data_IF_146711845940
#
_entry.id   IF_146711845940
#
_cell.length_a   1.000
_cell.length_b   1.000
_cell.length_c   1.000
_cell.angle_alpha   90.00
_cell.angle_beta   90.00
_cell.angle_gamma   90.00
#
_symmetry.space_group_name_H-M   'P 1'
#
loop_
_entity.id
_entity.type
_entity.pdbx_description
1 polymer ?
#
# COMPACT_ATOMS: atom_id res chain seq x y z
N UNK A 1 -20.39 1.98 19.70
CA UNK A 1 -21.48 1.93 19.34
C UNK A 1 -21.81 1.51 17.92
N UNK A 2 -21.52 2.06 16.60
CA UNK A 2 -21.96 1.57 15.31
C UNK A 2 -21.68 0.16 15.19
N UNK A 3 -20.49 -0.29 15.75
CA UNK A 3 -20.19 -1.90 15.73
C UNK A 3 -20.94 -2.85 16.32
N UNK A 4 -21.87 -2.18 17.50
CA UNK A 4 -22.59 -3.03 18.38
C UNK A 4 -23.67 -3.03 17.13
N UNK A 5 -24.16 -2.07 16.51
CA UNK A 5 -25.09 -2.31 15.49
C UNK A 5 -25.22 -3.06 14.44
N UNK A 6 -23.98 -3.14 13.68
CA UNK A 6 -23.35 -3.60 12.23
C UNK A 6 -21.96 -3.85 12.42
N UNK A 7 -21.42 -4.72 12.03
CA UNK A 7 -19.93 -5.34 11.84
C UNK A 7 -19.37 -4.28 11.05
N UNK A 8 -18.48 -3.45 11.88
CA UNK A 8 -17.62 -2.32 10.51
C UNK A 8 -16.53 -2.58 10.70
N UNK A 9 -15.40 -2.02 9.73
CA UNK A 9 -14.15 -1.90 9.39
C UNK A 9 -14.06 -0.57 9.46
N UNK A 10 -12.90 -0.18 10.22
CA UNK A 10 -11.92 0.93 9.62
C UNK A 10 -10.71 1.05 8.79
N UNK A 11 -10.56 1.44 8.13
CA UNK A 11 -9.41 1.52 6.90
C UNK A 11 -8.73 3.27 7.33
N UNK A 12 -7.56 2.84 7.49
CA UNK A 12 -6.36 3.76 8.10
C UNK A 12 -5.30 3.61 7.05
N UNK A 13 -4.76 4.85 6.56
CA UNK A 13 -3.50 5.33 5.53
C UNK A 13 -2.54 5.24 6.22
N UNK A 14 -1.70 4.34 6.48
CA UNK A 14 -0.30 4.71 7.17
C UNK A 14 0.53 4.75 6.38
N UNK A 15 0.03 4.38 4.73
CA UNK A 15 1.16 4.76 3.70
C UNK A 15 2.19 4.37 3.43
N UNK A 16 3.39 4.86 4.60
CA UNK A 16 4.77 4.30 4.63
C UNK A 16 4.93 4.19 6.37
N UNK A 17 6.06 3.91 6.77
CA UNK A 17 6.41 3.61 8.29
C UNK A 17 7.75 5.11 8.53
N UNK A 18 8.11 5.08 7.48
CA UNK A 18 9.25 6.07 7.14
C UNK A 18 8.84 7.92 7.44
N UNK A 19 9.22 8.46 8.40
CA UNK A 19 8.66 9.84 8.75
C UNK A 19 9.41 10.66 8.20
N UNK A 20 10.26 10.76 6.86
CA UNK A 20 10.79 11.68 6.28
C UNK A 20 9.73 11.58 4.86
N UNK A 21 9.41 10.26 4.61
CA UNK A 21 8.62 10.42 3.70
C UNK A 21 7.00 10.46 3.64
N UNK A 22 6.75 10.23 4.91
CA UNK A 22 5.45 10.59 5.67
C UNK A 22 5.13 12.12 5.41
N UNK A 23 5.70 12.66 5.84
CA UNK A 23 5.95 14.19 6.17
C UNK A 23 5.88 15.02 5.01
N UNK A 24 6.75 14.25 3.57
CA UNK A 24 6.72 14.77 2.42
C UNK A 24 5.63 14.40 1.48
N UNK A 25 4.53 13.40 1.77
CA UNK A 25 3.61 13.13 1.18
C UNK A 25 2.47 13.73 1.75
N UNK A 26 2.89 14.45 3.04
CA UNK A 26 2.07 15.13 4.20
C UNK A 26 1.14 14.42 5.03
N UNK A 27 0.50 13.13 4.88
CA UNK A 27 0.27 12.14 5.80
C UNK A 27 -0.48 13.01 7.43
N UNK A 28 0.21 13.80 7.91
CA UNK A 28 -0.56 14.45 8.61
C UNK A 28 -0.44 14.04 9.72
N UNK A 29 0.10 12.84 10.50
CA UNK A 29 0.26 12.65 11.92
C UNK A 29 1.12 11.28 11.89
N UNK A 30 1.72 11.74 12.98
CA UNK A 30 3.01 10.63 13.27
C UNK A 30 2.85 9.42 13.32
N UNK A 31 3.73 7.84 13.32
CA UNK A 31 3.78 7.14 13.45
C UNK A 31 3.32 6.57 14.63
N UNK A 32 3.35 6.85 15.83
CA UNK A 32 2.72 6.54 16.87
C UNK A 32 1.16 6.80 16.94
N UNK A 33 0.41 7.90 16.32
CA UNK A 33 -0.62 8.11 16.35
C UNK A 33 -1.28 6.89 15.38
N UNK A 34 -0.93 6.14 14.40
CA UNK A 34 -1.10 5.10 13.86
C UNK A 34 -1.75 4.02 14.56
N UNK A 35 -0.16 3.75 15.24
CA UNK A 35 -0.25 2.59 16.31
C UNK A 35 -1.45 2.73 17.15
N UNK A 36 -1.55 3.94 17.57
CA UNK A 36 -2.65 3.92 18.79
C UNK A 36 -3.71 3.72 18.58
N UNK A 37 -4.05 4.14 17.41
CA UNK A 37 -5.28 3.43 16.52
C UNK A 37 -5.64 2.58 16.14
N UNK A 38 -4.80 1.91 15.92
CA UNK A 38 -5.27 0.40 15.34
C UNK A 38 -5.12 -0.57 16.86
N UNK A 39 -4.34 -0.13 17.80
CA UNK A 39 -4.62 -1.00 19.46
C UNK A 39 -5.58 -0.50 19.53
N UNK A 40 -6.38 0.81 19.37
CA UNK A 40 -7.25 1.47 20.30
C UNK A 40 -8.85 0.66 19.21
N UNK A 41 -8.78 0.73 18.30
CA UNK A 41 -9.63 0.02 17.32
C UNK A 41 -9.96 -1.93 17.63
N UNK A 42 -8.39 -2.14 17.65
CA UNK A 42 -8.57 -4.08 18.32
C UNK A 42 -9.43 -3.81 19.55
N UNK A 43 -8.80 -3.12 20.65
CA UNK A 43 -9.12 -3.60 21.78
C UNK A 43 -10.87 -3.09 21.82
N UNK A 44 -11.96 -2.23 20.90
CA UNK A 44 -12.71 -2.45 21.24
C UNK A 44 -14.02 -3.87 19.87
N UNK A 45 -13.01 -4.62 19.48
CA UNK A 45 -13.21 -5.53 18.24
C UNK A 45 -13.55 -4.97 16.70
N UNK A 46 -12.69 -3.74 16.50
CA UNK A 46 -13.42 -3.18 15.05
C UNK A 46 -12.07 -3.44 14.26
N UNK A 47 -12.44 -4.20 13.24
CA UNK A 47 -11.51 -4.69 12.27
C UNK A 47 -10.78 -3.29 11.55
N UNK A 48 -9.87 -3.95 11.37
CA UNK A 48 -8.34 -2.48 11.00
C UNK A 48 -8.21 -2.96 9.23
N UNK A 49 -8.49 -2.25 8.78
CA UNK A 49 -7.49 -2.39 7.06
C UNK A 49 -7.00 -1.25 6.52
N UNK A 50 -5.70 -1.90 6.54
CA UNK A 50 -4.29 -0.60 6.16
C UNK A 50 -4.08 -0.89 4.72
N UNK A 51 -3.78 1.09 4.55
CA UNK A 51 -3.30 1.39 3.16
C UNK A 51 -2.05 1.19 3.25
N UNK A 52 -1.12 1.11 2.46
CA UNK A 52 0.02 1.49 1.74
C UNK A 52 0.13 2.15 0.55
N UNK A 53 1.50 2.50 0.15
CA UNK A 53 1.42 3.20 -0.93
C UNK A 53 2.85 2.95 -1.57
N UNK A 54 3.03 2.26 -2.41
CA UNK A 54 4.54 1.45 -3.38
C UNK A 54 4.85 2.30 -4.20
N UNK A 55 5.93 3.13 -3.74
CA UNK A 55 6.80 3.58 -4.75
C UNK A 55 6.84 4.78 -4.38
N UNK A 56 6.79 5.17 -3.22
CA UNK A 56 6.78 7.09 -2.72
C UNK A 56 8.41 7.19 -3.29
N UNK A 57 8.44 8.79 -3.42
CA UNK A 57 10.04 9.52 -3.85
C UNK A 57 10.37 9.11 -2.53
N UNK A 58 12.14 8.49 -3.15
CA UNK A 58 12.56 8.61 -2.08
C UNK A 58 13.36 7.24 -1.25
N UNK A 59 11.45 6.13 -1.38
CA UNK A 59 11.72 4.93 -0.76
C UNK A 59 12.47 4.03 -1.74
N UNK A 60 13.35 3.09 -0.88
CA UNK A 60 13.64 1.88 -1.83
C UNK A 60 13.10 0.78 -1.83
N UNK A 61 13.27 0.02 -2.19
CA UNK A 61 12.97 -1.87 -2.28
C UNK A 61 12.44 -2.19 -0.35
N UNK A 62 13.74 -2.10 -0.14
CA UNK A 62 13.44 -2.53 1.71
C UNK A 62 12.97 -1.78 2.14
N UNK A 63 12.87 -0.47 2.16
CA UNK A 63 11.84 0.34 3.03
C UNK A 63 10.88 0.12 2.75
N UNK A 64 10.03 0.07 1.15
CA UNK A 64 8.75 -0.56 1.16
C UNK A 64 8.15 -1.95 1.92
N UNK A 65 9.70 -2.72 1.96
CA UNK A 65 9.17 -4.27 2.40
C UNK A 65 9.22 -4.14 4.27
N UNK A 66 9.98 -3.09 4.74
CA UNK A 66 10.11 -2.82 6.00
C UNK A 66 8.18 -2.46 6.40
N UNK A 67 7.97 -1.61 5.51
CA UNK A 67 6.53 -1.09 6.10
C UNK A 67 5.70 -2.52 6.05
N UNK A 68 5.80 -3.20 5.15
CA UNK A 68 4.92 -4.54 4.77
C UNK A 68 5.17 -5.09 5.95
N UNK A 69 6.56 -5.54 6.47
CA UNK A 69 7.14 -6.04 7.86
C UNK A 69 6.42 -5.95 9.08
N UNK A 70 6.01 -4.49 9.51
CA UNK A 70 5.38 -3.46 10.36
C UNK A 70 4.31 -4.37 10.66
N UNK A 71 3.40 -4.20 9.50
CA UNK A 71 2.01 -4.94 10.10
C UNK A 71 1.97 -5.74 10.48
N UNK A 72 2.85 -6.90 9.93
CA UNK A 72 2.81 -8.45 11.06
C UNK A 72 3.03 -8.28 12.39
N UNK A 73 3.36 -6.86 12.96
CA UNK A 73 3.51 -7.14 14.88
C UNK A 73 2.67 -6.42 15.15
N UNK A 74 1.21 -5.90 14.30
CA UNK A 74 0.27 -4.76 14.57
C UNK A 74 -0.83 -5.91 14.45
N UNK A 75 -1.74 -5.91 15.09
CA UNK A 75 -3.31 -6.39 15.19
C UNK A 75 -4.42 -5.77 13.95
N UNK A 76 -3.77 -5.93 12.43
CA UNK A 76 -4.67 -5.27 11.60
C UNK A 76 -4.88 -6.60 10.84
N UNK A 77 -6.72 -6.35 10.32
CA UNK A 77 -7.24 -7.25 9.81
C UNK A 77 -6.48 -7.44 8.60
N UNK A 78 -6.48 -6.02 7.62
CA UNK A 78 -6.18 -6.80 6.48
C UNK A 78 -5.32 -5.38 5.82
N UNK A 79 -4.79 -5.63 4.39
CA UNK A 79 -4.03 -4.81 3.93
C UNK A 79 -4.84 -3.86 2.47
N UNK A 80 -4.66 -2.83 2.09
CA UNK A 80 -4.24 -2.92 0.54
C UNK A 80 -3.37 -2.28 -0.26
N UNK A 81 -2.61 -3.07 -1.03
CA UNK A 81 -1.29 -2.33 -1.39
C UNK A 81 -2.20 -1.25 -3.11
N UNK A 82 -1.18 -0.20 -3.07
CA UNK A 82 -1.40 0.63 -4.10
C UNK A 82 -0.56 1.30 -4.27
N UNK A 83 0.13 1.38 -5.95
CA UNK A 83 1.35 2.15 -6.23
C UNK A 83 0.71 3.38 -6.05
N UNK A 84 2.01 4.59 -6.17
CA UNK A 84 2.27 5.65 -6.80
C UNK A 84 1.07 6.13 -7.72
N UNK A 85 0.23 7.17 -7.36
CA UNK A 85 -0.40 7.55 -8.63
C UNK A 85 -0.37 9.31 -8.75
N UNK A 86 0.63 9.97 -9.89
CA UNK A 86 1.12 11.55 -10.30
C UNK A 86 -0.06 11.89 -11.04
N UNK A 87 -0.77 12.53 -10.53
CA UNK A 87 -2.18 13.40 -10.98
C UNK A 87 -1.76 14.70 -10.97
N UNK A 88 -2.39 14.71 -12.33
CA UNK A 88 -2.81 16.50 -13.04
C UNK A 88 -2.78 17.46 -11.98
N UNK A 89 -2.98 18.80 -11.58
CA UNK A 89 -3.12 19.36 -10.88
C UNK A 89 -3.17 19.69 -8.95
N UNK A 90 -2.15 18.76 -8.85
CA UNK A 90 -1.64 18.28 -7.70
C UNK A 90 -0.30 19.13 -7.49
N UNK A 91 0.06 19.33 -5.99
CA UNK A 91 1.80 19.26 -5.76
C UNK A 91 2.56 18.15 -6.38
N UNK A 92 2.44 17.03 -6.05
CA UNK A 92 3.23 15.86 -6.28
C UNK A 92 3.39 15.95 -7.92
N UNK A 93 2.10 16.56 -8.57
CA UNK A 93 2.78 16.31 -10.28
C UNK A 93 3.31 17.80 -10.78
N UNK A 94 3.39 18.99 -9.91
CA UNK A 94 4.33 19.65 -9.76
C UNK A 94 5.96 19.18 -9.17
N UNK A 95 6.02 18.74 -8.46
CA UNK A 95 7.19 18.16 -7.77
C UNK A 95 7.87 17.16 -8.93
N UNK A 96 7.10 16.55 -9.56
CA UNK A 96 7.61 15.39 -10.50
C UNK A 96 8.18 16.21 -11.50
N UNK A 97 7.41 17.51 -11.90
CA UNK A 97 8.19 18.31 -13.14
C UNK A 97 9.31 18.48 -12.86
N UNK A 98 9.37 19.15 -11.65
CA UNK A 98 10.71 19.91 -11.76
C UNK A 98 11.77 19.02 -11.20
N UNK A 99 11.63 18.08 -10.48
CA UNK A 99 11.97 16.80 -9.63
C UNK A 99 11.88 15.42 -10.09
N UNK A 100 12.21 15.19 -11.45
CA UNK A 100 11.87 13.48 -12.17
C UNK A 100 12.45 12.94 -10.87
N UNK A 101 11.05 11.40 -11.17
CA UNK A 101 12.39 10.23 -10.40
C UNK A 101 11.48 9.00 -10.71
N UNK A 102 11.91 8.06 -10.66
CA UNK A 102 11.46 6.69 -11.56
C UNK A 102 10.01 6.50 -11.15
N UNK A 103 8.89 5.95 -12.00
CA UNK A 103 7.91 5.18 -11.78
C UNK A 103 7.69 3.93 -12.07
N UNK A 104 7.48 3.42 -11.03
CA UNK A 104 7.42 1.64 -11.40
C UNK A 104 6.82 1.55 -13.05
N UNK A 105 7.53 0.65 -13.61
CA UNK A 105 6.91 -0.21 -14.77
C UNK A 105 6.12 -1.18 -14.35
N UNK A 106 5.30 -2.03 -14.99
CA UNK A 106 4.36 -2.78 -15.22
C UNK A 106 4.59 -4.05 -14.16
N UNK A 107 6.13 -4.21 -14.99
CA UNK A 107 6.86 -5.65 -14.22
C UNK A 107 7.52 -5.21 -12.91
N UNK A 108 8.16 -4.09 -12.54
CA UNK A 108 8.68 -3.67 -11.71
C UNK A 108 8.01 -3.70 -10.26
N UNK A 109 6.63 -3.33 -10.60
CA UNK A 109 5.72 -2.64 -9.23
C UNK A 109 5.21 -4.69 -9.36
N UNK A 110 5.11 -5.40 -10.12
CA UNK A 110 4.25 -6.83 -9.88
C UNK A 110 5.72 -7.56 -8.80
N UNK A 111 6.99 -7.42 -9.48
CA UNK A 111 8.28 -7.85 -8.51
C UNK A 111 8.46 -7.57 -7.10
N UNK A 112 8.28 -6.26 -7.04
CA UNK A 112 8.27 -5.86 -5.71
C UNK A 112 6.59 -6.64 -5.24
N UNK A 113 5.66 -6.47 -5.47
CA UNK A 113 4.54 -6.81 -5.01
C UNK A 113 4.81 -8.55 -4.43
N UNK A 114 5.50 -8.97 -5.22
CA UNK A 114 5.55 -10.70 -5.14
C UNK A 114 5.75 -10.58 -3.65
N UNK A 115 7.03 -9.82 -3.96
CA UNK A 115 7.84 -9.36 -2.16
C UNK A 115 7.21 -9.12 -0.98
N UNK A 116 6.58 -8.14 -1.63
CA UNK A 116 5.28 -7.71 -0.27
C UNK A 116 4.25 -8.99 -0.01
N UNK A 117 4.24 -9.67 -0.63
CA UNK A 117 3.41 -10.71 -0.02
C UNK A 117 3.88 -11.73 0.34
N UNK A 118 5.11 -12.41 -0.26
CA UNK A 118 6.09 -12.97 0.45
C UNK A 118 6.56 -12.93 2.38
N UNK A 119 6.44 -11.65 2.54
CA UNK A 119 6.51 -10.83 3.47
C UNK A 119 5.76 -10.25 4.44
N UNK A 120 4.53 -10.75 4.29
CA UNK A 120 3.20 -10.63 4.77
C UNK A 120 2.53 -11.91 5.36
N UNK A 121 2.16 -11.81 6.44
CA UNK A 121 1.75 -12.33 7.11
C UNK A 121 0.35 -13.32 6.66
N UNK A 122 0.14 -14.67 6.66
CA UNK A 122 -0.90 -15.14 6.01
C UNK A 122 -2.31 -14.73 7.00
N UNK A 123 -2.27 -14.33 8.04
CA UNK A 123 -3.22 -14.18 8.65
C UNK A 123 -3.73 -12.46 8.41
N UNK A 124 -3.00 -11.82 7.93
CA UNK A 124 -3.37 -10.25 7.26
C UNK A 124 -4.17 -10.67 5.47
N UNK A 125 -5.47 -10.35 5.62
CA UNK A 125 -5.86 -9.90 4.52
C UNK A 125 -5.56 -9.22 3.76
N UNK A 126 -5.23 -10.07 2.36
CA UNK A 126 -5.00 -8.61 1.25
C UNK A 126 -6.61 -8.01 0.16
N UNK A 127 -7.09 -6.97 0.52
CA UNK A 127 -8.32 -6.20 0.36
C UNK A 127 -7.65 -6.09 -1.14
N UNK A 128 -6.80 -5.65 -1.52
CA UNK A 128 -6.23 -5.31 -2.78
C UNK A 128 -4.88 -5.29 -2.73
N UNK A 129 -4.31 -5.22 -4.69
CA UNK A 129 -3.13 -5.36 -5.03
C UNK A 129 -2.75 -4.21 -6.08
N UNK A 130 -3.83 -3.28 -6.56
CA UNK A 130 -3.11 -2.33 -6.91
C UNK A 130 -4.11 -0.81 -6.88
N UNK A 131 -3.81 -0.01 -7.30
CA UNK A 131 -4.45 1.81 -7.11
C UNK A 131 -5.54 1.53 -8.49
N UNK A 132 -6.64 2.41 -8.35
CA UNK A 132 -7.06 3.15 -9.33
C UNK A 132 -6.98 4.54 -9.36
N UNK A 133 -6.53 5.43 -10.65
CA UNK A 133 -6.38 6.20 -10.81
C UNK A 133 -7.42 7.17 -11.59
N UNK A 134 -7.69 8.34 -11.67
CA UNK A 134 -8.66 9.13 -12.80
C UNK A 134 -8.20 8.99 -14.25
N UNK A 135 -8.51 7.92 -14.69
CA UNK A 135 -8.38 8.20 -16.10
C UNK A 135 -7.85 9.93 -16.75
N UNK A 136 -8.23 10.98 -16.83
CA UNK A 136 -8.41 11.95 -17.07
C UNK A 136 -7.63 12.79 -16.91
N UNK A 137 -7.24 12.29 -15.47
CA UNK A 137 -6.04 12.87 -14.57
C UNK A 137 -4.64 12.61 -14.48
N UNK A 138 -4.58 11.10 -14.62
CA UNK A 138 -3.29 10.32 -14.79
C UNK A 138 -2.56 10.91 -15.47
N UNK A 139 -0.83 11.49 -14.91
CA UNK A 139 -0.11 11.32 -15.56
C UNK A 139 1.20 9.88 -15.72
N UNK A 140 1.16 9.34 -14.41
CA UNK A 140 1.90 8.04 -14.55
C UNK A 140 1.38 7.47 -12.97
N UNK A 141 1.84 6.40 -12.79
CA UNK A 141 2.19 5.47 -14.00
C UNK A 141 0.71 5.08 -14.81
N UNK A 142 1.27 5.25 -16.35
CA UNK A 142 -0.44 4.90 -17.21
C UNK A 142 -0.76 3.32 -17.24
N UNK A 143 0.19 2.22 -17.30
CA UNK A 143 -0.10 0.99 -17.53
C UNK A 143 -1.22 0.68 -16.42
N UNK A 144 -1.38 1.03 -15.26
CA UNK A 144 -1.97 1.34 -14.28
C UNK A 144 -3.53 1.23 -14.60
N UNK A 145 -3.68 1.86 -15.47
CA UNK A 145 -5.23 2.00 -16.15
C UNK A 145 -5.96 1.17 -17.09
N UNK A 146 -5.12 0.25 -16.66
CA UNK A 146 -5.35 -1.44 -17.84
C UNK A 146 -5.17 -2.73 -16.31
N UNK A 147 -6.41 -1.89 -15.71
CA UNK A 147 -6.32 -3.23 -14.18
C UNK A 147 -6.64 -4.59 -14.11
N UNK A 148 -7.09 -4.94 -15.26
CA UNK A 148 -7.85 -6.33 -16.04
C UNK A 148 -5.84 -6.90 -16.25
N UNK A 149 -5.16 -6.15 -17.14
CA UNK A 149 -3.69 -6.66 -17.01
C UNK A 149 -3.18 -6.53 -16.05
N UNK A 150 -3.28 -5.69 -15.26
CA UNK A 150 -2.19 -5.84 -14.17
C UNK A 150 -2.37 -6.85 -13.04
N UNK A 151 -3.69 -7.13 -12.72
CA UNK A 151 -4.27 -8.45 -12.03
C UNK A 151 -4.04 -9.72 -12.53
N UNK A 152 -4.18 -10.09 -14.10
CA UNK A 152 -3.68 -11.29 -14.74
C UNK A 152 -2.38 -11.24 -14.53
N UNK A 153 -1.20 -10.20 -15.03
CA UNK A 153 -0.21 -10.39 -14.44
C UNK A 153 0.74 -10.88 -13.08
N UNK A 154 -0.12 -10.18 -12.29
CA UNK A 154 0.14 -10.51 -10.68
C UNK A 154 -0.10 -12.04 -10.58
N UNK A 155 -1.50 -12.53 -10.51
CA UNK A 155 -1.86 -13.90 -10.84
C UNK A 155 -1.04 -14.42 -11.62
N UNK A 156 -0.74 -14.70 -12.87
CA UNK A 156 0.24 -15.43 -13.26
C UNK A 156 1.56 -15.51 -12.74
N UNK A 157 2.46 -14.51 -12.53
CA UNK A 157 3.51 -14.48 -11.57
C UNK A 157 3.47 -15.51 -10.57
N UNK A 158 2.85 -14.92 -9.84
CA UNK A 158 2.61 -15.76 -8.33
C UNK A 158 2.55 -17.58 -8.81
N UNK A 159 1.60 -17.07 -9.97
CA UNK A 159 1.39 -18.91 -10.16
C UNK A 159 2.71 -19.67 -11.07
N UNK A 160 3.28 -19.33 -11.38
CA UNK A 160 4.60 -19.47 -12.24
C UNK A 160 5.92 -19.45 -10.99
N UNK A 161 5.94 -19.21 -10.31
CA UNK A 161 7.08 -18.68 -9.24
C UNK A 161 6.53 -19.70 -7.94
N UNK A 162 5.02 -19.87 -7.96
CA UNK A 162 4.95 -21.27 -6.71
C UNK A 162 4.70 -19.91 -5.14
N UNK A 163 4.40 -18.82 -5.41
CA UNK A 163 4.62 -17.77 -4.62
C UNK A 163 3.18 -17.74 -3.36
N UNK A 164 3.42 -17.72 -2.16
CA UNK A 164 2.77 -17.76 -1.21
C UNK A 164 2.86 -16.60 -0.19
N UNK A 165 1.69 -16.25 -0.05
CA UNK A 165 1.53 -15.10 1.45
C UNK A 165 2.30 -15.47 2.34
N UNK A 166 3.63 -15.13 2.98
CA UNK A 166 4.24 -15.69 4.17
C UNK A 166 5.25 -16.34 4.11
N UNK A 167 5.78 -16.55 2.69
CA UNK A 167 6.94 -17.62 2.50
C UNK A 167 8.67 -17.04 2.69
N UNK A 168 8.29 -15.43 3.21
CA UNK A 168 9.86 -15.08 4.08
C UNK A 168 9.31 -14.44 5.25
N UNK A 169 8.53 -15.24 5.95
CA UNK A 169 8.15 -14.86 7.73
C UNK A 169 9.38 -15.53 8.60
#
# INVERSE_FOLDING_TARGET
RLNQIKPVFVELGLQTIHEKTASFIRRGYPLSCFDEAVLNLHKIGVLTVVHLILGLPGETTDMMLESVRYLNQLPVHGVKFSMLHILKNTDLAAYYEEHPFDVFTLDSYVDLLLKCIENLSPEIVIHRLTGDGPKNLLIAPVWSLHKRKVLNTISHEMKILDIKQGDLL
#
